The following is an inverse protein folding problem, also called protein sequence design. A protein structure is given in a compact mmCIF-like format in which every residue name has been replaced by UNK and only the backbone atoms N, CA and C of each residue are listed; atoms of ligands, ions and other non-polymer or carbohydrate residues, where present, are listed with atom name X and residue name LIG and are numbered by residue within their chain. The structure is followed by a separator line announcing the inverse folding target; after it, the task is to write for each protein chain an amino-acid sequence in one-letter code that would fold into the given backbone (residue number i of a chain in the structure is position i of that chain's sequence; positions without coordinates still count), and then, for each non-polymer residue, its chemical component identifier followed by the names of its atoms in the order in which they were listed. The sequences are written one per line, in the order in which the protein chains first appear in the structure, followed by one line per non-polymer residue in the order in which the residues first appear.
data_IF_306809255934
#
_entry.id   IF_306809255934
#
_cell.length_a   1.000
_cell.length_b   1.000
_cell.length_c   1.000
_cell.angle_alpha   90.00
_cell.angle_beta   90.00
_cell.angle_gamma   90.00
#
_symmetry.space_group_name_H-M   'P 1'
#
loop_
_entity.id
_entity.type
_entity.pdbx_description
1 polymer ?
#
# COMPACT_ATOMS: atom_id res chain seq x y z
N UNK A 1 -87.44 -17.22 -33.35
CA UNK A 1 -87.64 -18.50 -33.60
C UNK A 1 -86.09 -19.25 -32.90
N UNK A 2 -85.93 -19.81 -31.61
CA UNK A 2 -85.65 -20.52 -30.97
C UNK A 2 -84.47 -20.40 -30.50
N UNK A 3 -84.22 -20.16 -29.46
CA UNK A 3 -83.80 -21.31 -28.07
C UNK A 3 -82.53 -22.03 -28.45
N UNK A 4 -81.52 -21.77 -27.89
CA UNK A 4 -81.57 -22.46 -26.16
C UNK A 4 -79.85 -22.47 -25.24
N UNK A 5 -79.77 -22.01 -24.34
CA UNK A 5 -80.12 -22.96 -22.90
C UNK A 5 -78.06 -23.30 -22.76
N UNK A 6 -77.80 -22.55 -21.47
CA UNK A 6 -77.04 -23.59 -20.54
C UNK A 6 -75.73 -23.65 -20.69
N UNK A 7 -74.41 -23.94 -20.04
CA UNK A 7 -74.27 -24.02 -19.01
C UNK A 7 -73.15 -23.97 -18.28
N UNK A 8 -73.11 -22.92 -17.04
CA UNK A 8 -72.13 -22.77 -16.39
C UNK A 8 -71.23 -23.77 -15.80
N UNK A 9 -69.82 -23.73 -15.77
CA UNK A 9 -69.20 -24.11 -14.64
C UNK A 9 -67.86 -23.43 -14.30
N UNK A 10 -68.24 -23.13 -13.11
CA UNK A 10 -67.46 -22.39 -12.71
C UNK A 10 -65.98 -23.36 -12.29
N UNK A 11 -64.98 -23.22 -12.38
CA UNK A 11 -63.57 -23.78 -11.43
C UNK A 11 -63.14 -22.84 -11.06
N UNK A 12 -63.03 -22.82 -9.76
CA UNK A 12 -61.95 -21.33 -9.27
C UNK A 12 -60.68 -22.32 -8.65
N UNK A 13 -59.61 -21.64 -9.53
CA UNK A 13 -58.10 -21.55 -9.62
C UNK A 13 -57.81 -20.51 -8.90
N UNK A 14 -57.63 -21.09 -7.24
CA UNK A 14 -57.10 -20.32 -6.02
C UNK A 14 -55.16 -20.24 -6.50
N UNK A 15 -55.20 -19.05 -6.89
CA UNK A 15 -53.88 -18.87 -6.92
C UNK A 15 -53.24 -18.87 -5.85
N UNK A 16 -52.85 -19.61 -5.41
CA UNK A 16 -51.89 -19.01 -3.80
C UNK A 16 -50.51 -17.93 -4.37
N UNK A 17 -50.88 -16.83 -4.06
CA UNK A 17 -49.60 -16.13 -3.69
C UNK A 17 -49.13 -16.65 -2.48
N UNK A 18 -47.79 -17.02 -2.93
CA UNK A 18 -46.59 -17.32 -2.25
C UNK A 18 -45.60 -16.25 -1.92
N UNK A 19 -45.32 -15.96 -0.40
CA UNK A 19 -44.76 -15.19 -0.13
C UNK A 19 -43.04 -15.01 -1.13
N UNK A 20 -42.73 -14.36 -1.98
CA UNK A 20 -41.24 -14.64 -2.41
C UNK A 20 -40.23 -13.93 -1.03
N UNK A 21 -39.81 -15.01 -0.28
CA UNK A 21 -38.72 -13.85 0.96
C UNK A 21 -38.03 -13.46 -0.29
N UNK A 22 -37.72 -12.81 -0.21
CA UNK A 22 -36.38 -11.70 -0.72
C UNK A 22 -35.94 -11.67 0.63
N UNK A 23 -34.63 -13.13 0.98
CA UNK A 23 -33.88 -13.03 1.90
C UNK A 23 -32.80 -12.95 1.48
N UNK A 24 -32.42 -11.67 1.00
CA UNK A 24 -31.20 -11.60 0.45
C UNK A 24 -30.39 -10.92 1.16
N UNK A 25 -29.41 -11.94 2.08
CA UNK A 25 -28.63 -11.31 3.11
C UNK A 25 -27.70 -10.89 2.03
N UNK A 26 -27.11 -9.72 2.05
CA UNK A 26 -26.09 -9.13 1.37
C UNK A 26 -25.24 -8.98 2.49
N UNK A 27 -24.41 -10.45 3.07
CA UNK A 27 -23.22 -10.11 3.47
C UNK A 27 -22.85 -9.58 2.58
N UNK A 28 -22.80 -8.29 2.67
CA UNK A 28 -21.15 -7.45 2.55
C UNK A 28 -20.01 -7.91 3.29
N UNK A 29 -18.96 -9.22 2.90
CA UNK A 29 -18.03 -9.54 3.50
C UNK A 29 -17.29 -7.75 3.69
N UNK A 30 -17.22 -7.52 4.63
CA UNK A 30 -16.16 -6.31 4.85
C UNK A 30 -14.86 -6.91 5.03
N UNK A 31 -14.37 -7.23 3.73
CA UNK A 31 -12.63 -7.31 3.92
C UNK A 31 -12.37 -6.63 4.94
N UNK A 32 -11.93 -7.38 6.25
CA UNK A 32 -10.82 -6.45 7.14
C UNK A 32 -9.63 -6.04 6.29
N UNK A 33 -9.80 -4.66 6.30
CA UNK A 33 -8.14 -4.18 5.49
C UNK A 33 -7.07 -4.60 6.55
N UNK A 34 -6.33 -5.71 6.25
CA UNK A 34 -5.29 -6.26 7.06
C UNK A 34 -4.00 -5.47 7.13
N UNK A 35 -4.14 -4.55 8.33
CA UNK A 35 -3.18 -4.21 8.55
C UNK A 35 -2.11 -4.40 9.10
N UNK A 36 -0.67 -4.10 8.58
CA UNK A 36 0.90 -5.22 8.97
C UNK A 36 1.28 -4.14 10.14
N UNK A 37 2.10 -4.61 10.78
CA UNK A 37 3.35 -3.98 11.46
C UNK A 37 4.68 -3.91 11.04
N UNK A 38 4.89 -3.01 10.91
CA UNK A 38 6.38 -2.74 10.13
C UNK A 38 7.38 -2.29 10.98
N UNK A 39 8.52 -2.87 11.20
CA UNK A 39 9.44 -3.06 12.22
C UNK A 39 10.86 -3.01 10.57
N UNK A 40 11.64 -1.72 11.50
CA UNK A 40 12.67 -1.48 10.34
C UNK A 40 14.17 -2.17 11.02
N UNK A 41 13.69 -2.80 12.19
CA UNK A 41 15.12 -3.80 12.85
C UNK A 41 15.35 -5.64 11.83
N UNK A 42 13.81 -5.41 11.51
CA UNK A 42 13.71 -6.88 10.96
C UNK A 42 14.07 -6.95 9.35
N UNK A 43 14.34 -5.76 8.69
CA UNK A 43 14.84 -5.17 7.43
C UNK A 43 16.27 -5.05 7.53
N UNK A 44 17.10 -5.42 8.97
CA UNK A 44 18.57 -5.36 8.60
C UNK A 44 19.25 -7.02 8.08
N UNK A 45 20.49 -6.67 7.72
CA UNK A 45 21.11 -7.63 6.02
C UNK A 45 20.50 -8.08 5.72
N UNK A 46 18.87 -7.84 5.45
CA UNK A 46 17.97 -8.20 4.10
C UNK A 46 17.52 -6.79 2.95
N UNK A 47 17.06 -6.02 3.56
CA UNK A 47 16.98 -4.55 2.74
C UNK A 47 17.14 -3.71 3.07
N UNK A 48 17.33 -2.78 2.41
CA UNK A 48 17.69 -1.40 2.71
C UNK A 48 16.15 -0.60 2.60
N UNK A 49 16.22 0.42 3.27
CA UNK A 49 14.97 0.67 3.21
C UNK A 49 14.71 2.45 3.01
N UNK A 50 13.82 3.07 2.16
CA UNK A 50 13.52 4.49 1.87
C UNK A 50 12.53 4.77 2.74
N UNK A 51 12.85 5.66 3.42
CA UNK A 51 11.48 6.25 4.17
C UNK A 51 11.00 8.21 3.65
N UNK A 52 9.52 7.68 2.98
CA UNK A 52 9.13 9.12 2.47
C UNK A 52 8.33 9.61 3.89
N UNK A 53 8.94 10.43 4.58
CA UNK A 53 7.75 11.20 5.62
C UNK A 53 7.53 12.52 4.76
N UNK A 54 5.93 12.64 5.09
CA UNK A 54 5.46 13.60 4.85
C UNK A 54 3.66 14.20 5.64
N UNK A 55 3.32 15.15 5.43
CA UNK A 55 2.23 15.42 6.40
C UNK A 55 1.16 14.69 5.74
N UNK A 56 0.75 14.51 4.51
CA UNK A 56 -0.37 14.14 3.67
C UNK A 56 0.10 13.69 2.74
N UNK A 57 -1.14 12.78 2.00
CA UNK A 57 -0.98 12.51 0.21
C UNK A 57 -1.08 13.47 -0.63
N UNK A 58 -1.58 14.81 0.23
CA UNK A 58 -1.54 16.49 -0.44
C UNK A 58 -0.65 17.56 -0.40
N UNK A 59 0.42 16.60 0.16
CA UNK A 59 1.75 17.33 0.45
C UNK A 59 2.22 17.40 -1.12
N UNK A 60 3.01 18.67 -1.71
CA UNK A 60 3.51 18.97 -3.03
C UNK A 60 4.76 18.19 -2.92
N UNK A 61 5.66 18.35 -2.23
CA UNK A 61 7.33 17.71 -2.06
C UNK A 61 6.69 16.12 -2.11
N UNK A 62 6.11 15.54 -1.56
CA UNK A 62 5.41 13.94 -1.46
C UNK A 62 4.91 13.47 -2.88
N UNK A 63 4.19 14.17 -3.14
CA UNK A 63 3.26 14.46 -4.76
C UNK A 63 4.40 14.25 -5.31
N UNK A 64 5.46 15.34 -5.86
CA UNK A 64 7.16 14.64 -6.74
C UNK A 64 7.47 13.93 -6.40
N UNK A 65 8.09 13.84 -4.94
CA UNK A 65 8.66 12.25 -4.71
C UNK A 65 8.35 11.10 -5.34
N UNK A 66 6.95 11.15 -4.97
CA UNK A 66 6.53 9.90 -5.70
C UNK A 66 5.87 9.47 -7.20
N UNK A 67 6.31 11.19 -8.12
CA UNK A 67 6.18 10.89 -9.69
C UNK A 67 7.77 10.67 -9.56
N UNK A 68 8.81 11.00 -9.04
CA UNK A 68 10.42 10.79 -9.22
C UNK A 68 10.59 9.31 -8.76
N UNK A 69 9.98 8.55 -8.43
CA UNK A 69 10.18 6.91 -7.75
C UNK A 69 9.65 5.96 -8.71
N UNK A 70 7.99 6.86 -9.10
CA UNK A 70 7.14 5.74 -9.68
C UNK A 70 8.07 5.39 -10.66
N UNK A 71 8.84 5.81 -11.98
CA UNK A 71 9.29 5.69 -13.07
C UNK A 71 10.63 4.29 -13.08
N UNK A 72 10.68 4.10 -11.76
CA UNK A 72 12.32 3.46 -11.13
C UNK A 72 11.81 2.10 -10.40
N UNK A 73 10.61 1.77 -10.24
CA UNK A 73 10.31 0.42 -9.84
C UNK A 73 10.98 -1.10 -10.04
N UNK A 74 11.82 -1.21 -10.86
CA UNK A 74 12.30 -2.05 -11.33
C UNK A 74 13.53 -2.21 -10.64
N UNK A 75 14.41 -0.27 -10.57
CA UNK A 75 15.62 -0.22 -9.61
C UNK A 75 15.80 -0.38 -8.09
N UNK A 76 14.41 -0.28 -7.61
CA UNK A 76 14.12 -0.50 -6.36
C UNK A 76 14.54 -1.67 -5.54
N UNK A 77 13.55 -2.78 -6.77
CA UNK A 77 13.98 -4.37 -6.56
C UNK A 77 15.48 -5.17 -6.37
N UNK A 78 15.89 -4.24 -7.81
CA UNK A 78 17.13 -5.03 -7.91
C UNK A 78 18.05 -4.11 -6.86
N UNK A 79 17.97 -3.49 -6.16
CA UNK A 79 18.60 -3.38 -5.02
C UNK A 79 17.90 -3.50 -3.38
N UNK A 80 17.46 -4.26 -3.58
CA UNK A 80 16.88 -4.90 -1.96
C UNK A 80 16.19 -3.29 -1.57
N UNK A 81 15.79 -2.78 -1.92
CA UNK A 81 15.02 -1.29 -1.48
C UNK A 81 13.35 -1.25 -1.51
N UNK A 82 13.26 -1.18 0.05
CA UNK A 82 11.96 -0.75 0.41
C UNK A 82 11.01 0.37 0.70
N UNK A 83 10.39 0.69 -0.09
CA UNK A 83 10.26 1.94 -0.31
C UNK A 83 8.85 2.05 1.12
N UNK A 84 8.83 3.04 1.95
CA UNK A 84 8.27 2.85 3.19
C UNK A 84 7.59 4.56 3.34
N UNK A 85 6.14 4.75 3.32
CA UNK A 85 5.31 5.97 3.14
C UNK A 85 5.03 5.83 4.39
N UNK A 86 5.21 6.75 4.90
CA UNK A 86 4.74 7.30 6.61
C UNK A 86 3.94 9.31 6.20
N UNK A 87 2.93 8.92 6.60
CA UNK A 87 2.18 9.81 6.28
C UNK A 87 1.53 10.26 7.60
N UNK A 88 0.98 11.58 8.24
CA UNK A 88 1.00 11.94 9.20
C UNK A 88 -0.71 11.87 9.14
N UNK A 89 -1.50 12.12 8.28
CA UNK A 89 -3.21 12.56 8.24
C UNK A 89 -3.73 11.22 7.44
N UNK A 90 -2.93 10.22 6.65
CA UNK A 90 -3.28 9.68 5.80
C UNK A 90 -2.44 8.20 6.45
N UNK A 91 -3.00 7.15 5.59
CA UNK A 91 -2.52 5.78 5.52
C UNK A 91 -1.33 5.72 5.62
N UNK A 92 -0.14 5.11 6.00
CA UNK A 92 0.91 4.80 5.80
C UNK A 92 1.19 3.01 5.11
N UNK A 93 2.49 2.94 4.46
CA UNK A 93 2.78 2.05 3.36
C UNK A 93 4.23 1.33 3.57
N UNK A 94 4.12 0.52 3.35
CA UNK A 94 5.81 -0.38 2.97
C UNK A 94 5.99 -1.52 2.05
N UNK A 95 6.29 -1.35 1.00
CA UNK A 95 6.01 -1.35 -0.76
C UNK A 95 4.78 -2.08 -0.75
N UNK A 96 4.10 -0.77 -0.90
CA UNK A 96 2.63 -1.03 -1.26
C UNK A 96 1.74 -1.66 0.08
N UNK A 97 2.11 -2.05 0.67
CA UNK A 97 1.22 -2.59 1.78
C UNK A 97 0.83 -1.67 3.07
N UNK A 98 -0.36 -1.52 3.73
CA UNK A 98 -0.78 -0.91 4.50
C UNK A 98 -0.01 -1.58 5.71
N UNK A 99 0.75 -0.37 6.47
CA UNK A 99 0.97 -0.60 7.95
C UNK A 99 0.31 0.31 9.45
N UNK A 100 0.22 -0.34 10.65
CA UNK A 100 -0.21 0.05 11.34
C UNK A 100 -0.21 1.57 12.05
N UNK A 101 -0.70 2.41 12.51
CA UNK A 101 -0.52 4.01 13.08
C UNK A 101 0.42 3.73 13.82
N UNK A 102 1.23 2.63 14.75
CA UNK A 102 1.71 2.58 15.92
C UNK A 102 3.31 2.21 15.27
N UNK A 103 3.53 2.00 13.87
CA UNK A 103 4.66 1.68 13.29
C UNK A 103 4.75 3.18 12.46
N UNK A 104 4.02 3.55 11.97
CA UNK A 104 4.40 4.92 11.45
C UNK A 104 4.52 5.94 12.62
N UNK A 105 4.19 5.95 13.33
CA UNK A 105 4.46 6.83 14.78
C UNK A 105 6.19 6.54 15.62
N UNK A 106 5.99 4.97 15.16
CA UNK A 106 7.19 5.01 15.89
C UNK A 106 8.39 5.35 14.59
N UNK A 107 8.74 5.03 13.50
CA UNK A 107 9.15 5.58 12.48
C UNK A 107 9.44 6.80 12.80
N UNK A 108 8.50 8.00 12.84
CA UNK A 108 8.84 9.67 13.30
C UNK A 108 9.48 9.69 14.26
N UNK A 109 9.33 8.71 15.50
CA UNK A 109 9.77 9.16 16.70
C UNK A 109 11.27 8.92 17.05
N UNK A 110 11.92 7.50 15.81
CA UNK A 110 13.19 7.33 15.69
C UNK A 110 13.73 7.97 14.90
N UNK A 111 12.93 8.96 14.04
CA UNK A 111 13.84 9.73 12.99
C UNK A 111 13.58 11.30 13.47
N UNK A 112 13.01 11.25 14.37
CA UNK A 112 12.83 13.18 14.77
C UNK A 112 11.93 13.33 13.88
N UNK A 113 11.31 13.03 13.00
CA UNK A 113 10.97 13.81 12.14
C UNK A 113 9.22 14.29 12.65
N UNK A 114 9.01 15.82 12.77
CA UNK A 114 7.83 16.16 13.02
C UNK A 114 6.75 15.86 12.02
N UNK A 115 5.14 15.71 12.45
CA UNK A 115 4.25 15.83 11.85
C UNK A 115 3.56 16.38 10.34
N UNK A 116 4.41 17.40 10.66
CA UNK A 116 4.10 18.74 9.41
C UNK A 116 5.46 18.64 8.33
N UNK A 117 6.10 17.73 8.66
CA UNK A 117 7.75 18.19 7.85
C UNK A 117 8.14 16.74 7.17
N UNK A 118 8.29 17.17 5.54
CA UNK A 118 8.51 16.84 4.49
C UNK A 118 10.23 15.76 4.53
N UNK A 119 10.49 14.52 4.94
CA UNK A 119 11.72 14.04 4.48
C UNK A 119 12.00 12.92 3.98
N UNK A 120 13.05 12.68 3.56
CA UNK A 120 13.63 11.29 2.80
C UNK A 120 14.75 10.88 3.57
N UNK A 121 15.05 9.45 3.99
CA UNK A 121 15.87 8.91 4.81
C UNK A 121 16.39 7.44 4.28
N UNK A 122 17.64 7.34 3.67
CA UNK A 122 18.07 6.18 3.05
C UNK A 122 18.21 5.33 4.67
N UNK A 123 18.40 3.94 4.83
CA UNK A 123 18.87 3.07 5.77
C UNK A 123 19.98 1.82 4.64
N UNK A 124 20.52 2.04 5.36
CA UNK A 124 21.33 0.86 4.66
C UNK A 124 20.85 -0.70 5.77
N UNK A 125 21.86 -1.49 4.72
CA UNK A 125 20.99 -3.03 5.25
C UNK A 125 21.69 -3.14 6.79
N UNK A 126 23.06 -2.35 6.89
CA UNK A 126 23.27 -2.59 8.37
C UNK A 126 22.36 -2.00 9.18
N UNK A 127 21.32 -0.94 9.22
CA UNK A 127 20.51 -0.66 9.52
C UNK A 127 20.76 1.06 9.97
N UNK A 128 21.86 1.43 9.57
CA UNK A 128 22.49 2.68 9.41
C UNK A 128 21.85 4.27 8.63
N UNK A 129 21.48 5.40 8.80
CA UNK A 129 21.42 6.03 8.11
C UNK A 129 22.89 6.35 6.91
N UNK A 130 22.33 6.39 5.79
CA UNK A 130 23.13 6.94 4.76
C UNK A 130 22.63 8.34 4.24
N UNK A 131 21.71 8.38 4.21
CA UNK A 131 21.23 9.85 3.66
C UNK A 131 20.14 10.34 4.08
N UNK A 132 19.90 12.06 4.14
CA UNK A 132 18.61 12.64 4.37
C UNK A 132 18.60 13.66 3.54
N UNK A 133 17.46 14.04 3.14
CA UNK A 133 17.08 14.97 2.30
C UNK A 133 15.56 15.46 3.16
N UNK A 134 15.60 17.06 2.76
CA UNK A 134 14.53 17.64 3.60
C UNK A 134 13.23 18.42 2.01
N UNK A 135 14.08 18.00 0.74
CA UNK A 135 13.55 18.13 -0.32
C UNK A 135 13.05 16.91 -1.16
N UNK A 136 12.90 16.65 -2.53
CA UNK A 136 12.54 15.36 -3.03
C UNK A 136 13.49 15.56 -3.56
N UNK A 137 14.13 14.35 -4.00
CA UNK A 137 15.10 13.57 -4.48
C UNK A 137 15.01 12.64 -5.60
N UNK A 138 16.11 12.82 -7.01
CA UNK A 138 15.84 11.73 -8.11
C UNK A 138 16.15 10.27 -7.61
N UNK A 139 15.50 9.33 -8.44
CA UNK A 139 15.75 8.29 -7.91
C UNK A 139 17.26 7.48 -8.56
N UNK A 140 17.70 8.17 -9.37
CA UNK A 140 18.90 8.37 -9.94
C UNK A 140 19.79 8.08 -8.71
N UNK A 141 19.64 9.60 -7.66
CA UNK A 141 21.05 9.79 -7.01
C UNK A 141 20.73 8.81 -6.05
N UNK A 142 19.57 8.34 -5.15
CA UNK A 142 19.59 7.43 -5.00
C UNK A 142 20.28 5.75 -4.45
N UNK A 143 19.94 5.43 -6.50
CA UNK A 143 20.91 4.20 -6.93
C UNK A 143 22.41 4.42 -6.70
N UNK A 144 22.67 6.05 -7.41
CA UNK A 144 23.89 5.84 -7.46
C UNK A 144 24.93 5.79 -6.29
N UNK A 145 24.44 6.24 -5.11
CA UNK A 145 24.75 6.52 -3.91
C UNK A 145 25.01 4.41 -2.91
N UNK A 146 23.73 3.94 -3.42
CA UNK A 146 23.46 2.66 -3.09
C UNK A 146 24.90 1.86 -4.00
N UNK A 147 24.60 2.10 -5.32
CA UNK A 147 25.72 1.13 -6.08
C UNK A 147 27.14 1.19 -5.87
N UNK A 148 27.67 2.48 -5.29
CA UNK A 148 28.91 2.83 -4.31
C UNK A 148 28.80 1.83 -3.11
N UNK A 149 27.99 1.93 -2.80
CA UNK A 149 28.09 0.77 -1.28
C UNK A 149 29.02 -0.22 -0.81
N UNK A 150 30.07 -0.40 -0.55
CA UNK A 150 30.72 -1.74 -0.55
C UNK A 150 29.96 -2.73 -0.68
N UNK A 151 29.13 -3.22 0.04
CA UNK A 151 28.37 -4.28 0.04
C UNK A 151 27.09 -4.74 -1.05
N UNK A 152 26.58 -3.37 -1.90
CA UNK A 152 26.19 -3.72 -3.31
C UNK A 152 26.83 -3.78 -4.07
N UNK A 153 28.49 -3.54 -3.99
CA UNK A 153 29.48 -3.86 -4.80
C UNK A 153 29.67 -5.57 -4.82
N UNK A 154 29.50 -6.18 -3.42
CA UNK A 154 29.70 -7.36 -3.61
C UNK A 154 28.14 -7.86 -4.00
N UNK A 155 27.38 -7.64 -3.90
CA UNK A 155 25.99 -8.16 -4.36
C UNK A 155 25.94 -8.31 -5.72
N UNK A 156 26.12 -7.36 -6.76
CA UNK A 156 26.54 -6.95 -7.86
C UNK A 156 27.30 -7.93 -8.70
N UNK A 157 28.72 -8.14 -8.15
CA UNK A 157 29.87 -8.99 -8.38
C UNK A 157 29.23 -10.30 -8.25
N UNK A 158 28.01 -10.81 -7.24
CA UNK A 158 27.43 -12.50 -7.02
C UNK A 158 27.08 -12.56 -7.89
N UNK A 159 26.32 -11.31 -8.12
CA UNK A 159 24.84 -11.53 -9.41
C UNK A 159 25.39 -11.80 -10.88
N UNK A 160 26.44 -11.15 -11.30
CA UNK A 160 27.10 -11.53 -12.25
C UNK A 160 27.94 -12.83 -12.55
N UNK A 161 28.35 -13.46 -11.60
CA UNK A 161 28.68 -14.44 -11.32
C UNK A 161 27.85 -15.94 -11.89
N UNK A 162 26.46 -15.61 -11.94
CA UNK A 162 25.28 -16.62 -12.07
C UNK A 162 24.78 -16.85 -13.72
#
# INVERSE_FOLDING_TARGET
VHNSVLIALTLGASIALSPVSIGGTVIGSTQAIKMSSFNLSSQKWQNRVLLVFAPSVDNRDYQQQMQLFNQHKNGFADRDLVLVQVLSTDKSYANGQLIDESSAANLRNRFGVDRQNFRVILVGKDGGVKRQDTTPVPATEIFEQIDAMPMRQQEMQQRGRK
#
